data_IF_702283795561
#
_entry.id   IF_702283795561
#
_cell.length_a   1.000
_cell.length_b   1.000
_cell.length_c   1.000
_cell.angle_alpha   90.00
_cell.angle_beta   90.00
_cell.angle_gamma   90.00
#
_symmetry.space_group_name_H-M   'P 1'
#
loop_
_entity.id
_entity.type
_entity.pdbx_description
1 polymer ?
#
# COMPACT_ATOMS: atom_id res chain seq x y z
N UNK A 1 -14.47 49.72 35.94
CA UNK A 1 -13.96 49.05 36.96
C UNK A 1 -14.33 47.22 37.14
N UNK A 2 -14.40 46.65 35.95
CA UNK A 2 -14.51 45.58 36.33
C UNK A 2 -13.28 44.07 36.21
N UNK A 3 -13.10 43.49 37.71
CA UNK A 3 -11.68 42.86 37.38
C UNK A 3 -11.99 41.12 36.94
N UNK A 4 -11.51 40.85 36.00
CA UNK A 4 -11.27 39.32 35.61
C UNK A 4 -10.92 38.44 36.86
N UNK A 5 -11.89 37.38 36.90
CA UNK A 5 -10.72 36.32 37.57
C UNK A 5 -9.65 35.69 37.37
N UNK A 6 -8.56 34.95 38.32
CA UNK A 6 -7.81 33.88 37.63
C UNK A 6 -8.00 32.72 36.93
N UNK A 7 -6.84 32.37 35.63
CA UNK A 7 -7.28 30.99 35.54
C UNK A 7 -5.97 29.81 36.53
N UNK A 8 -7.25 28.77 36.28
CA UNK A 8 -6.36 27.45 37.00
C UNK A 8 -5.97 26.96 35.92
N UNK A 9 -4.87 26.30 36.29
CA UNK A 9 -3.67 25.49 35.29
C UNK A 9 -4.52 24.11 35.57
N UNK A 10 -4.32 23.19 34.32
CA UNK A 10 -4.82 22.24 33.98
C UNK A 10 -3.62 20.74 34.61
N UNK A 11 -4.24 19.65 35.53
CA UNK A 11 -3.89 19.05 36.10
C UNK A 11 -3.04 17.76 35.24
N UNK A 12 -2.71 17.78 34.24
CA UNK A 12 -2.27 16.89 32.89
C UNK A 12 -1.06 16.63 32.34
N UNK A 13 -0.32 18.19 32.61
CA UNK A 13 1.14 17.95 32.34
C UNK A 13 2.33 16.87 33.38
N UNK A 14 3.24 16.34 31.97
CA UNK A 14 3.78 15.74 33.21
C UNK A 14 5.22 16.30 33.60
N UNK A 15 5.64 16.31 34.74
CA UNK A 15 6.45 16.86 35.73
C UNK A 15 7.76 17.23 34.76
N UNK A 16 7.73 18.26 34.45
CA UNK A 16 9.28 18.90 33.45
C UNK A 16 10.42 19.04 34.72
N UNK A 17 10.55 17.95 34.89
CA UNK A 17 12.14 18.02 35.61
C UNK A 17 13.09 18.79 35.08
N UNK A 18 13.37 19.56 35.99
CA UNK A 18 14.29 21.08 35.59
C UNK A 18 15.20 20.25 36.22
N UNK A 19 16.42 19.75 36.01
CA UNK A 19 17.15 19.30 36.39
C UNK A 19 18.55 20.71 36.93
N UNK A 20 18.88 20.61 37.70
CA UNK A 20 19.71 22.06 38.03
C UNK A 20 21.15 21.65 36.68
N UNK A 21 21.89 23.30 37.28
CA UNK A 21 23.24 22.55 35.98
C UNK A 21 24.35 21.86 36.94
N UNK A 22 24.16 21.30 38.24
CA UNK A 22 25.06 20.64 38.74
C UNK A 22 24.60 18.99 38.59
N UNK A 23 23.31 19.02 38.44
CA UNK A 23 22.91 17.60 38.10
C UNK A 23 23.02 17.56 36.52
N UNK A 24 22.92 18.06 35.76
CA UNK A 24 23.60 18.49 34.56
C UNK A 24 25.15 17.51 34.17
N UNK A 25 26.08 18.57 35.10
CA UNK A 25 27.49 18.15 35.27
C UNK A 25 27.81 17.22 36.11
N UNK A 26 27.02 16.88 36.78
CA UNK A 26 26.94 15.00 37.17
C UNK A 26 27.00 14.35 36.65
N UNK A 27 25.35 14.14 35.57
CA UNK A 27 25.15 13.25 34.92
C UNK A 27 26.03 13.22 33.56
N UNK A 28 26.53 13.83 32.79
CA UNK A 28 27.56 13.98 32.20
C UNK A 28 28.91 13.78 32.45
N UNK A 29 29.26 14.01 33.46
CA UNK A 29 30.48 13.08 34.34
C UNK A 29 30.48 11.56 34.18
N UNK A 30 29.23 10.53 34.95
CA UNK A 30 28.94 9.37 34.78
C UNK A 30 28.92 9.09 33.11
N UNK A 31 28.43 10.03 32.76
CA UNK A 31 28.30 9.33 31.11
C UNK A 31 29.68 9.29 30.23
N UNK A 32 30.44 10.27 30.61
CA UNK A 32 31.92 9.98 30.34
C UNK A 32 32.59 8.82 31.02
N UNK A 33 32.73 8.99 32.49
CA UNK A 33 33.15 7.60 33.17
C UNK A 33 32.69 6.05 32.43
N UNK A 34 31.18 5.75 31.51
CA UNK A 34 30.77 4.83 31.07
C UNK A 34 31.33 4.34 29.80
N UNK A 35 31.67 6.23 29.23
CA UNK A 35 32.33 5.47 27.55
C UNK A 35 33.81 5.04 27.79
N UNK A 36 34.53 5.70 29.12
CA UNK A 36 35.89 5.61 28.89
C UNK A 36 36.10 3.64 29.81
N UNK A 37 35.50 3.31 29.72
CA UNK A 37 35.13 1.67 30.91
C UNK A 37 36.03 1.17 29.32
N UNK A 38 37.22 0.78 29.77
CA UNK A 38 37.88 -0.47 28.65
C UNK A 38 37.21 -1.66 28.71
N UNK A 39 36.58 -1.92 27.06
CA UNK A 39 36.46 -3.19 26.97
C UNK A 39 37.41 -4.68 27.68
N UNK A 40 36.70 -5.19 28.59
CA UNK A 40 37.83 -6.30 28.96
C UNK A 40 38.50 -7.49 27.54
N UNK A 41 39.39 -6.96 26.87
CA UNK A 41 40.09 -8.10 26.02
C UNK A 41 40.55 -9.35 26.70
N UNK A 42 39.68 -10.26 26.35
CA UNK A 42 39.97 -11.68 27.01
C UNK A 42 40.96 -12.36 26.75
N UNK A 43 41.95 -12.14 27.26
CA UNK A 43 43.68 -12.66 26.41
C UNK A 43 43.58 -14.13 25.86
N UNK A 44 43.74 -14.16 24.33
CA UNK A 44 43.78 -15.06 23.87
C UNK A 44 45.20 -15.54 23.89
N UNK A 45 45.21 -16.84 24.85
CA UNK A 45 46.07 -17.78 24.97
C UNK A 45 46.61 -18.35 23.74
N UNK A 46 48.12 -17.89 23.04
CA UNK A 46 48.45 -18.75 22.46
C UNK A 46 49.57 -19.71 23.14
N UNK A 47 49.18 -20.63 23.28
CA UNK A 47 50.16 -22.19 23.25
C UNK A 47 49.69 -22.85 22.62
N UNK A 48 50.88 -22.57 21.68
CA UNK A 48 51.01 -24.21 20.69
C UNK A 48 51.23 -25.24 21.37
N UNK A 49 50.15 -26.16 21.16
CA UNK A 49 50.53 -27.73 21.53
C UNK A 49 51.03 -28.16 20.41
N UNK A 50 52.36 -28.48 20.15
CA UNK A 50 52.61 -29.62 18.83
C UNK A 50 51.91 -30.91 19.54
N UNK A 51 50.91 -30.78 19.18
CA UNK A 51 50.40 -32.43 18.41
C UNK A 51 50.29 -32.69 17.23
N UNK A 52 51.00 -32.91 16.44
CA UNK A 52 50.72 -33.58 14.93
C UNK A 52 49.48 -34.44 14.56
N UNK A 53 48.42 -33.64 14.35
CA UNK A 53 47.33 -35.06 13.68
C UNK A 53 48.22 -35.68 12.65
N UNK A 54 47.84 -37.12 12.82
CA UNK A 54 47.88 -37.93 11.38
C UNK A 54 46.52 -37.30 10.78
N UNK A 55 47.59 -36.58 9.03
CA UNK A 55 46.59 -36.29 8.15
C UNK A 55 46.27 -37.33 7.59
N UNK A 56 44.66 -37.43 7.58
CA UNK A 56 43.60 -38.20 7.17
C UNK A 56 43.76 -38.05 5.52
N UNK A 57 44.61 -39.33 4.96
CA UNK A 57 44.72 -38.66 3.04
C UNK A 57 42.80 -38.92 2.63
N UNK A 58 42.31 -38.79 3.40
CA UNK A 58 40.89 -38.22 2.64
C UNK A 58 40.53 -37.15 2.45
N UNK A 59 41.36 -36.21 3.15
CA UNK A 59 40.95 -34.85 3.06
C UNK A 59 41.96 -33.90 2.25
N UNK A 60 42.60 -34.60 1.01
CA UNK A 60 42.90 -33.93 0.44
C UNK A 60 41.77 -32.96 -0.75
N UNK A 61 42.27 -31.60 -0.85
CA UNK A 61 42.05 -30.58 -1.04
C UNK A 61 41.00 -31.04 -2.57
N UNK A 62 39.47 -30.94 -2.54
CA UNK A 62 38.77 -30.87 -3.75
C UNK A 62 39.33 -30.31 -4.83
N UNK A 63 39.65 -31.27 -6.11
CA UNK A 63 40.12 -29.90 -7.19
C UNK A 63 39.04 -28.99 -7.17
N UNK A 64 39.59 -27.77 -6.78
CA UNK A 64 38.51 -26.39 -7.29
C UNK A 64 38.12 -26.13 -8.69
N UNK A 65 37.19 -26.67 -9.38
CA UNK A 65 36.82 -26.84 -10.37
C UNK A 65 37.17 -25.37 -11.02
N UNK A 66 38.10 -26.04 -12.64
CA UNK A 66 38.18 -24.94 -13.13
C UNK A 66 37.04 -23.97 -13.63
N UNK A 67 37.05 -22.57 -14.05
CA UNK A 67 36.12 -21.74 -14.29
C UNK A 67 35.45 -21.85 -15.58
N UNK A 68 35.82 -22.81 -16.20
CA UNK A 68 35.01 -24.18 -17.42
C UNK A 68 34.43 -24.95 -16.95
N UNK A 69 34.53 -25.81 -15.40
CA UNK A 69 33.81 -26.16 -15.26
C UNK A 69 32.28 -25.86 -14.51
N UNK A 70 32.92 -24.75 -13.90
CA UNK A 70 31.54 -23.68 -13.26
C UNK A 70 30.89 -23.50 -14.30
N UNK A 71 31.40 -22.67 -15.48
CA UNK A 71 30.28 -22.38 -16.62
C UNK A 71 29.55 -23.85 -17.26
N UNK A 72 29.60 -24.80 -17.37
CA UNK A 72 29.41 -25.91 -17.90
C UNK A 72 28.38 -26.48 -16.67
N UNK A 73 28.74 -26.25 -15.17
CA UNK A 73 27.52 -26.82 -14.37
C UNK A 73 26.68 -25.61 -14.49
N UNK A 74 26.32 -24.25 -14.70
CA UNK A 74 25.65 -23.33 -14.85
C UNK A 74 24.78 -23.33 -15.97
N UNK A 75 25.20 -23.96 -17.19
CA UNK A 75 24.91 -24.12 -18.61
C UNK A 75 23.60 -25.30 -18.23
N UNK A 76 23.95 -26.72 -18.11
CA UNK A 76 23.60 -27.63 -17.33
C UNK A 76 22.19 -26.76 -16.28
N UNK A 77 22.30 -26.31 -15.60
CA UNK A 77 21.43 -26.34 -14.30
C UNK A 77 20.29 -25.06 -14.81
N UNK A 78 20.90 -24.01 -16.09
CA UNK A 78 20.17 -23.08 -16.46
C UNK A 78 19.43 -24.18 -18.01
N UNK A 79 20.05 -25.64 -18.64
CA UNK A 79 19.10 -26.00 -19.41
C UNK A 79 17.89 -27.10 -18.80
N UNK A 80 18.44 -27.56 -17.42
CA UNK A 80 17.19 -28.60 -16.32
C UNK A 80 16.04 -27.16 -15.71
N UNK A 81 16.48 -26.46 -15.50
CA UNK A 81 15.20 -25.15 -15.21
C UNK A 81 14.56 -24.98 -16.66
N UNK A 82 14.97 -24.26 -17.66
CA UNK A 82 14.16 -24.49 -19.19
C UNK A 82 13.29 -25.33 -19.29
N UNK A 83 13.84 -26.69 -19.34
CA UNK A 83 13.31 -27.95 -19.48
C UNK A 83 11.77 -27.79 -18.65
N UNK A 84 12.33 -27.63 -17.12
CA UNK A 84 11.60 -27.92 -15.99
C UNK A 84 10.26 -26.88 -16.31
N UNK A 85 10.61 -25.56 -16.72
CA UNK A 85 9.78 -24.53 -17.16
C UNK A 85 8.83 -24.68 -18.38
N UNK A 86 9.31 -25.33 -19.16
CA UNK A 86 8.70 -26.20 -20.80
C UNK A 86 8.17 -26.91 -19.98
N UNK A 87 8.18 -28.07 -19.00
CA UNK A 87 7.55 -29.17 -18.79
C UNK A 87 6.35 -28.92 -17.90
N UNK A 88 6.54 -27.83 -16.87
CA UNK A 88 5.27 -27.00 -16.43
C UNK A 88 4.01 -26.67 -17.16
N UNK A 89 4.95 -26.05 -18.98
CA UNK A 89 3.60 -24.70 -19.49
C UNK A 89 3.38 -25.96 -20.18
N UNK A 90 3.61 -27.25 -20.84
CA UNK A 90 2.84 -28.18 -21.21
C UNK A 90 1.90 -28.91 -20.68
N UNK A 91 2.05 -29.17 -19.40
CA UNK A 91 1.13 -29.46 -18.23
C UNK A 91 0.05 -28.49 -17.42
N UNK A 92 0.13 -26.87 -18.41
CA UNK A 92 -1.15 -26.26 -17.95
C UNK A 92 -1.89 -26.00 -19.36
N UNK A 93 -0.91 -26.52 -20.77
CA UNK A 93 -1.52 -26.30 -21.52
C UNK A 93 -2.49 -27.61 -22.43
N UNK A 94 -1.85 -28.52 -21.65
CA UNK A 94 -2.79 -29.78 -22.19
C UNK A 94 -3.99 -30.00 -21.02
N UNK A 95 -4.81 -29.03 -21.19
CA UNK A 95 -6.01 -29.04 -21.00
C UNK A 95 -7.15 -28.96 -22.10
N UNK A 96 -6.65 -29.08 -23.09
CA UNK A 96 -7.12 -29.35 -24.30
C UNK A 96 -7.58 -30.64 -24.18
N UNK A 97 -9.09 -30.57 -23.35
CA UNK A 97 -10.22 -31.78 -23.35
C UNK A 97 -10.29 -31.94 -24.83
N UNK A 98 -10.79 -32.83 -25.13
CA UNK A 98 -11.54 -33.19 -26.68
C UNK A 98 -12.70 -32.38 -26.48
N UNK A 99 -13.43 -31.81 -27.96
CA UNK A 99 -14.45 -30.74 -27.86
C UNK A 99 -15.39 -31.37 -27.55
N UNK A 100 -16.12 -31.79 -26.44
CA UNK A 100 -17.04 -32.18 -25.81
C UNK A 100 -18.38 -31.15 -26.28
N UNK A 101 -18.99 -31.49 -27.09
CA UNK A 101 -20.12 -31.31 -27.39
C UNK A 101 -20.89 -30.56 -26.85
N UNK A 102 -20.40 -29.14 -26.68
CA UNK A 102 -21.31 -27.97 -25.63
C UNK A 102 -22.25 -28.48 -25.12
N UNK A 103 -22.73 -28.80 -24.14
CA UNK A 103 -23.48 -29.52 -23.26
C UNK A 103 -24.03 -27.55 -23.26
N UNK A 104 -25.15 -27.40 -23.55
CA UNK A 104 -25.89 -25.93 -23.19
C UNK A 104 -25.70 -25.74 -21.48
N UNK A 105 -24.68 -24.91 -21.50
CA UNK A 105 -24.27 -24.39 -19.89
C UNK A 105 -25.67 -23.97 -19.72
N UNK A 106 -26.06 -24.77 -18.49
CA UNK A 106 -27.17 -24.35 -17.66
C UNK A 106 -27.36 -23.33 -16.83
N UNK A 107 -26.40 -22.22 -16.96
CA UNK A 107 -25.90 -21.00 -16.18
C UNK A 107 -26.02 -20.27 -17.26
N UNK A 108 -27.02 -18.84 -16.63
CA UNK A 108 -27.24 -17.96 -17.75
C UNK A 108 -26.27 -16.90 -17.75
N UNK A 109 -25.57 -16.27 -15.95
CA UNK A 109 -25.03 -15.24 -15.34
C UNK A 109 -23.80 -15.81 -15.06
N UNK A 110 -23.24 -17.47 -15.04
CA UNK A 110 -21.40 -17.64 -14.56
C UNK A 110 -20.30 -16.75 -15.30
N UNK A 111 -20.24 -16.64 -16.52
CA UNK A 111 -19.30 -15.88 -17.21
C UNK A 111 -19.12 -14.41 -17.47
N UNK A 112 -18.24 -13.38 -16.60
CA UNK A 112 -18.22 -12.12 -16.33
C UNK A 112 -17.91 -11.47 -18.39
N UNK A 113 -17.32 -12.50 -19.54
CA UNK A 113 -16.73 -12.33 -20.47
C UNK A 113 -17.77 -11.61 -21.23
N UNK A 114 -19.15 -11.77 -21.50
CA UNK A 114 -20.08 -11.64 -22.06
C UNK A 114 -21.68 -11.22 -22.07
N UNK A 115 -21.83 -10.44 -20.04
CA UNK A 115 -22.46 -10.26 -20.16
C UNK A 115 -23.02 -8.75 -20.26
N UNK A 116 -24.05 -8.83 -20.32
CA UNK A 116 -25.12 -7.18 -20.67
C UNK A 116 -24.80 -5.94 -19.63
N UNK A 117 -24.99 -4.88 -19.38
CA UNK A 117 -24.81 -4.41 -18.01
C UNK A 117 -25.81 -4.49 -17.47
N UNK A 118 -27.09 -4.54 -17.54
CA UNK A 118 -28.37 -5.68 -16.97
C UNK A 118 -28.11 -6.31 -16.06
N UNK A 119 -27.54 -7.73 -17.07
CA UNK A 119 -27.17 -9.03 -16.12
C UNK A 119 -25.75 -9.21 -15.07
N UNK A 120 -25.00 -8.36 -15.58
CA UNK A 120 -24.06 -8.01 -14.44
C UNK A 120 -24.62 -7.00 -13.14
N UNK A 121 -25.66 -5.94 -13.52
CA UNK A 121 -26.48 -6.05 -12.02
C UNK A 121 -27.21 -6.51 -11.76
N UNK A 122 -28.16 -7.71 -12.04
CA UNK A 122 -28.88 -8.05 -11.30
C UNK A 122 -27.85 -9.45 -11.31
N UNK A 123 -26.70 -9.79 -11.46
CA UNK A 123 -25.90 -10.33 -10.87
C UNK A 123 -25.11 -10.28 -9.97
N UNK A 124 -24.94 -8.97 -9.64
CA UNK A 124 -24.57 -8.95 -8.48
C UNK A 124 -25.54 -8.27 -7.23
N UNK A 125 -27.06 -8.02 -7.36
CA UNK A 125 -27.84 -8.40 -6.28
C UNK A 125 -28.51 -9.47 -6.28
N UNK A 126 -28.53 -10.79 -7.31
CA UNK A 126 -28.47 -11.61 -6.57
C UNK A 126 -27.12 -12.45 -5.79
N UNK A 127 -25.88 -11.96 -5.86
CA UNK A 127 -24.86 -12.61 -5.35
C UNK A 127 -24.60 -11.26 -4.44
N UNK A 128 -25.69 -10.27 -3.48
CA UNK A 128 -25.56 -10.05 -2.22
C UNK A 128 -26.23 -10.79 -1.75
N UNK A 129 -27.77 -10.70 -2.12
CA UNK A 129 -28.91 -11.51 -1.57
C UNK A 129 -28.15 -12.96 -1.42
N UNK A 130 -27.83 -13.92 -2.09
CA UNK A 130 -27.75 -15.03 -1.57
C UNK A 130 -26.26 -15.34 -0.90
N UNK A 131 -25.47 -13.91 -0.25
CA UNK A 131 -24.35 -13.74 0.98
C UNK A 131 -25.41 -13.34 2.06
N UNK A 132 -25.97 -13.03 2.13
CA UNK A 132 -27.34 -12.22 3.20
C UNK A 132 -27.95 -13.57 3.85
N UNK A 133 -28.35 -14.57 2.86
CA UNK A 133 -29.45 -15.91 2.80
C UNK A 133 -28.45 -16.72 3.53
N UNK A 134 -27.26 -16.72 2.62
CA UNK A 134 -26.28 -18.21 4.08
C UNK A 134 -25.82 -17.58 5.07
N UNK A 135 -25.52 -16.26 5.03
CA UNK A 135 -25.80 -15.91 6.66
C UNK A 135 -26.53 -16.37 7.40
N UNK A 136 -27.83 -16.13 6.89
CA UNK A 136 -28.88 -16.12 7.94
C UNK A 136 -29.35 -17.69 8.53
N UNK A 137 -29.19 -18.44 7.02
CA UNK A 137 -29.22 -20.13 7.35
C UNK A 137 -27.95 -20.42 8.41
N UNK A 138 -26.92 -19.76 8.21
CA UNK A 138 -25.77 -20.21 9.12
C UNK A 138 -25.52 -19.89 10.85
N UNK A 139 -26.29 -18.86 11.03
CA UNK A 139 -26.42 -17.58 12.05
C UNK A 139 -24.52 -17.03 12.16
N UNK A 140 -24.01 -16.67 10.51
CA UNK A 140 -22.72 -16.15 10.75
C UNK A 140 -23.25 -14.58 10.70
N UNK A 141 -23.23 -13.95 11.69
CA UNK A 141 -23.02 -12.39 12.08
C UNK A 141 -22.34 -11.54 10.33
N UNK A 142 -22.60 -10.42 10.26
CA UNK A 142 -21.85 -9.62 9.24
C UNK A 142 -20.52 -8.90 9.86
N UNK A 143 -20.62 -9.05 11.31
CA UNK A 143 -19.56 -8.23 11.87
C UNK A 143 -18.06 -9.23 12.76
N UNK A 144 -19.08 -10.71 12.49
CA UNK A 144 -17.95 -11.65 12.92
C UNK A 144 -17.48 -12.04 12.17
N UNK A 145 -15.94 -12.03 11.98
CA UNK A 145 -15.02 -13.02 10.57
C UNK A 145 -15.25 -14.14 10.62
N UNK A 146 -15.29 -14.98 9.67
CA UNK A 146 -15.59 -16.14 9.62
C UNK A 146 -15.08 -17.28 10.54
N UNK A 147 -15.74 -17.55 11.21
CA UNK A 147 -15.94 -18.98 12.45
C UNK A 147 -14.42 -18.36 13.50
N UNK A 148 -14.81 -17.47 14.47
CA UNK A 148 -14.49 -17.31 15.87
C UNK A 148 -15.21 -18.57 16.73
N UNK A 149 -14.65 -19.59 16.89
CA UNK A 149 -15.01 -20.35 17.49
C UNK A 149 -15.46 -20.32 18.83
N UNK A 150 -16.60 -19.63 19.24
CA UNK A 150 -16.97 -18.75 20.28
C UNK A 150 -17.39 -19.86 21.23
N UNK A 151 -15.78 -20.61 21.96
CA UNK A 151 -16.20 -21.26 23.36
C UNK A 151 -16.30 -19.88 24.15
N UNK A 152 -16.71 -19.20 24.28
CA UNK A 152 -16.72 -18.68 25.41
C UNK A 152 -18.30 -18.17 25.63
N UNK A 153 -18.45 -18.64 26.81
CA UNK A 153 -19.67 -18.46 27.57
C UNK A 153 -20.68 -17.25 26.92
N UNK A 154 -21.76 -17.55 26.59
CA UNK A 154 -22.85 -16.91 25.82
C UNK A 154 -23.26 -16.80 27.21
N UNK A 155 -23.31 -15.21 27.54
CA UNK A 155 -24.44 -14.56 28.21
C UNK A 155 -25.22 -14.15 27.83
N UNK A 156 -26.50 -15.00 28.51
CA UNK A 156 -27.68 -15.14 28.92
C UNK A 156 -28.71 -14.63 27.82
N UNK A 157 -29.85 -16.41 27.41
CA UNK A 157 -30.38 -15.19 26.36
C UNK A 157 -31.64 -14.59 26.31
N UNK A 158 -31.93 -13.76 26.02
CA UNK A 158 -33.40 -13.06 25.32
C UNK A 158 -34.36 -13.70 24.45
N UNK A 159 -35.36 -14.62 24.95
CA UNK A 159 -35.94 -15.04 24.68
C UNK A 159 -36.62 -15.14 23.78
N UNK A 160 -37.09 -16.15 22.82
CA UNK A 160 -38.25 -16.19 21.73
C UNK A 160 -38.05 -15.78 20.18
N UNK A 161 -37.58 -16.56 19.79
CA UNK A 161 -37.92 -16.84 18.47
C UNK A 161 -37.11 -18.49 17.76
N UNK A 162 -38.49 -19.38 17.65
CA UNK A 162 -38.31 -20.50 17.50
C UNK A 162 -36.89 -20.96 16.87
N UNK A 163 -36.42 -22.00 17.73
CA UNK A 163 -35.17 -22.90 17.38
C UNK A 163 -34.85 -23.50 16.28
N UNK A 164 -34.96 -22.96 15.00
CA UNK A 164 -34.78 -22.93 13.51
C UNK A 164 -33.29 -23.92 13.77
N UNK A 165 -33.21 -24.83 13.32
CA UNK A 165 -31.68 -25.69 13.41
C UNK A 165 -30.83 -24.48 12.47
N UNK A 166 -29.48 -23.90 13.00
CA UNK A 166 -28.65 -23.14 12.15
C UNK A 166 -28.12 -24.23 11.28
N UNK A 167 -27.89 -24.13 10.20
CA UNK A 167 -27.13 -24.94 9.48
C UNK A 167 -25.46 -24.65 9.26
N UNK A 168 -24.51 -25.47 9.98
CA UNK A 168 -23.27 -25.14 9.91
C UNK A 168 -22.97 -25.40 8.08
N UNK A 169 -21.44 -24.71 8.25
CA UNK A 169 -20.76 -25.28 7.18
C UNK A 169 -19.48 -26.21 8.00
N UNK A 170 -18.96 -26.93 6.89
CA UNK A 170 -17.99 -27.52 7.45
C UNK A 170 -16.78 -26.86 6.26
N UNK A 171 -16.08 -25.84 6.67
CA UNK A 171 -14.97 -25.21 6.00
C UNK A 171 -13.59 -26.71 5.67
N UNK A 172 -13.62 -27.19 6.55
CA UNK A 172 -12.86 -28.25 6.19
C UNK A 172 -12.48 -28.92 4.70
N UNK A 173 -14.16 -29.86 4.95
CA UNK A 173 -14.60 -30.21 3.51
C UNK A 173 -14.95 -29.18 2.31
N UNK A 174 -14.88 -30.22 1.07
CA UNK A 174 -15.08 -29.92 -0.16
C UNK A 174 -16.49 -28.66 0.28
N UNK A 175 -16.82 -28.22 -0.74
CA UNK A 175 -17.82 -27.29 -1.23
C UNK A 175 -18.94 -28.04 -1.41
N UNK A 176 -18.48 -29.77 -2.48
CA UNK A 176 -19.56 -30.19 -2.75
C UNK A 176 -19.81 -31.38 -1.77
N UNK A 177 -19.45 -31.42 -0.78
CA UNK A 177 -19.53 -32.42 1.08
C UNK A 177 -21.38 -32.36 0.96
N UNK A 178 -22.00 -33.20 0.94
CA UNK A 178 -23.71 -33.15 0.99
C UNK A 178 -24.01 -32.03 2.08
N UNK A 179 -23.32 -31.97 3.07
CA UNK A 179 -23.69 -31.27 4.10
C UNK A 179 -23.93 -29.70 3.69
N UNK A 180 -22.58 -28.96 3.22
CA UNK A 180 -22.13 -27.60 2.62
C UNK A 180 -22.95 -27.74 1.32
N UNK A 181 -23.41 -28.36 0.65
CA UNK A 181 -24.43 -28.45 -0.68
C UNK A 181 -25.84 -28.04 -0.17
N UNK A 182 -26.25 -28.95 0.81
CA UNK A 182 -27.79 -28.54 1.59
C UNK A 182 -28.32 -27.02 1.97
N UNK A 183 -26.66 -26.36 2.15
CA UNK A 183 -26.96 -24.98 2.98
C UNK A 183 -27.02 -24.46 1.92
N UNK A 184 -26.60 -24.18 0.85
CA UNK A 184 -26.36 -23.82 -0.39
C UNK A 184 -27.50 -23.74 -1.61
N UNK A 185 -28.01 -25.06 -1.82
CA UNK A 185 -29.45 -24.97 -2.06
C UNK A 185 -30.20 -24.31 -1.13
N UNK A 186 -30.38 -24.46 -0.41
CA UNK A 186 -31.96 -24.06 0.18
C UNK A 186 -31.58 -22.83 0.46
N UNK A 187 -30.18 -21.73 0.62
CA UNK A 187 -30.24 -20.56 0.00
C UNK A 187 -31.12 -20.23 -1.20
N UNK A 188 -29.93 -20.90 -2.25
CA UNK A 188 -30.53 -21.08 -3.36
C UNK A 188 -31.80 -21.36 -3.30
N UNK A 189 -32.94 -22.04 -3.27
CA UNK A 189 -34.02 -22.29 -3.18
C UNK A 189 -34.73 -21.15 -3.00
N UNK A 190 -34.49 -20.49 -1.59
CA UNK A 190 -35.49 -19.32 -1.15
C UNK A 190 -35.18 -17.93 -1.81
N UNK A 191 -34.22 -17.87 -2.51
CA UNK A 191 -33.82 -16.62 -2.94
C UNK A 191 -34.33 -16.54 -4.09
N UNK A 192 -34.83 -17.64 -4.95
CA UNK A 192 -35.16 -18.46 -6.39
C UNK A 192 -36.56 -18.47 -5.95
N UNK A 193 -37.70 -18.62 -5.49
CA UNK A 193 -38.86 -18.86 -4.54
C UNK A 193 -39.45 -17.17 -4.29
N UNK A 194 -38.30 -16.10 -3.56
CA UNK A 194 -38.70 -15.04 -3.35
C UNK A 194 -38.41 -13.99 -4.11
N UNK A 195 -37.84 -14.34 -5.36
CA UNK A 195 -37.47 -13.80 -7.01
C UNK A 195 -38.65 -14.21 -8.27
N UNK A 196 -39.09 -15.33 -7.95
CA UNK A 196 -39.83 -15.45 -9.15
C UNK A 196 -41.60 -16.04 -8.66
N UNK A 197 -41.99 -15.71 -7.27
CA UNK A 197 -43.45 -15.18 -6.69
C UNK A 197 -43.82 -13.83 -7.33
N UNK A 198 -44.86 -14.30 -8.28
CA UNK A 198 -45.09 -12.34 -8.56
C UNK A 198 -46.29 -11.92 -8.07
N UNK A 199 -46.30 -12.76 -6.56
CA UNK A 199 -47.24 -12.08 -5.47
C UNK A 199 -46.34 -11.83 -4.12
N UNK A 200 -44.94 -12.06 -4.52
CA UNK A 200 -44.31 -11.45 -3.62
C UNK A 200 -44.00 -10.01 -3.57
N UNK A 201 -44.29 -9.09 -2.74
CA UNK A 201 -44.09 -7.82 -2.54
C UNK A 201 -42.48 -6.93 -2.28
N UNK A 202 -41.21 -8.68 -2.59
CA UNK A 202 -40.04 -8.35 -1.81
C UNK A 202 -39.30 -8.51 -3.53
N UNK A 203 -40.09 -8.77 -4.57
CA UNK A 203 -39.49 -8.72 -6.30
C UNK A 203 -38.60 -7.68 -5.80
N UNK A 204 -37.33 -7.46 -6.17
CA UNK A 204 -36.57 -6.37 -5.74
C UNK A 204 -34.99 -6.90 -6.92
N UNK A 205 -35.65 -7.16 -7.85
CA UNK A 205 -34.41 -7.26 -9.23
C UNK A 205 -34.37 -5.67 -9.90
N UNK A 206 -33.09 -5.27 -10.26
CA UNK A 206 -33.40 -3.85 -11.13
C UNK A 206 -33.93 -4.18 -12.33
N UNK A 207 -33.57 -5.08 -13.28
CA UNK A 207 -33.92 -5.53 -14.25
C UNK A 207 -34.79 -7.09 -14.35
N UNK A 208 -35.98 -6.72 -14.45
CA UNK A 208 -37.07 -8.24 -14.63
C UNK A 208 -36.90 -8.67 -15.77
N UNK A 209 -36.63 -8.26 -17.12
CA UNK A 209 -36.38 -9.26 -18.44
C UNK A 209 -34.88 -10.10 -18.10
N UNK A 210 -34.40 -9.93 -17.34
CA UNK A 210 -32.97 -10.80 -17.09
C UNK A 210 -33.64 -12.09 -16.23
N UNK A 211 -33.52 -13.38 -17.27
CA UNK A 211 -33.51 -14.48 -16.75
C UNK A 211 -32.57 -14.90 -15.84
N UNK A 212 -32.59 -15.73 -14.94
CA UNK A 212 -31.87 -16.70 -14.15
C UNK A 212 -32.33 -17.48 -14.01
N UNK A 213 -31.49 -18.57 -13.57
CA UNK A 213 -31.76 -20.28 -13.07
C UNK A 213 -31.11 -20.41 -11.87
N UNK A 214 -31.98 -21.35 -11.20
CA UNK A 214 -32.08 -22.20 -9.65
C UNK A 214 -30.06 -21.88 -9.83
N UNK A 215 -29.82 -22.98 -10.64
CA UNK A 215 -28.49 -23.11 -11.02
C UNK A 215 -26.86 -22.03 -10.53
N UNK A 216 -27.90 -21.25 -11.33
CA UNK A 216 -27.12 -20.07 -11.13
C UNK A 216 -26.73 -19.49 -9.71
N UNK A 217 -27.85 -19.15 -8.74
CA UNK A 217 -28.10 -19.15 -7.54
C UNK A 217 -26.87 -20.09 -6.57
N UNK A 218 -26.90 -21.31 -7.07
CA UNK A 218 -26.33 -22.59 -6.42
C UNK A 218 -24.48 -21.84 -6.69
N UNK A 219 -23.96 -21.59 -7.64
CA UNK A 219 -23.12 -21.43 -8.13
C UNK A 219 -22.58 -20.03 -7.56
N UNK A 220 -23.39 -19.03 -7.61
CA UNK A 220 -22.91 -17.99 -6.19
C UNK A 220 -22.59 -18.06 -4.94
N UNK A 221 -23.34 -19.17 -4.83
CA UNK A 221 -23.69 -19.64 -3.37
C UNK A 221 -22.19 -20.72 -3.06
N UNK A 222 -21.39 -21.62 -3.95
CA UNK A 222 -20.49 -22.32 -4.27
C UNK A 222 -18.92 -21.12 -3.94
N UNK A 223 -19.13 -19.89 -4.92
CA UNK A 223 -17.97 -18.92 -5.04
C UNK A 223 -18.06 -18.20 -3.11
N UNK A 224 -19.35 -18.23 -3.04
CA UNK A 224 -19.02 -17.59 -1.97
C UNK A 224 -18.98 -18.25 -0.67
N UNK A 225 -18.89 -19.71 -0.67
CA UNK A 225 -18.43 -20.93 0.24
C UNK A 225 -16.92 -20.73 0.31
N UNK A 226 -16.18 -20.83 -1.06
CA UNK A 226 -15.11 -21.06 -1.40
C UNK A 226 -14.33 -19.61 -1.15
N UNK A 227 -14.78 -18.45 -0.46
CA UNK A 227 -13.80 -17.15 -0.66
C UNK A 227 -14.36 -17.23 0.98
N UNK A 228 -15.02 -17.76 1.78
CA UNK A 228 -15.38 -18.07 3.35
C UNK A 228 -14.04 -18.49 3.84
N UNK A 229 -14.25 -20.47 3.14
CA UNK A 229 -13.50 -21.32 3.34
C UNK A 229 -11.83 -20.78 2.87
N UNK A 230 -11.56 -20.16 2.09
CA UNK A 230 -9.98 -19.50 1.79
C UNK A 230 -10.05 -18.82 3.16
N UNK A 231 -11.16 -17.48 3.45
CA UNK A 231 -10.73 -16.55 4.80
C UNK A 231 -10.28 -17.17 5.79
N UNK A 232 -11.33 -18.34 6.43
CA UNK A 232 -11.54 -19.39 7.35
C UNK A 232 -9.79 -20.06 7.47
N UNK A 233 -9.46 -20.67 6.75
CA UNK A 233 -8.10 -21.01 6.41
C UNK A 233 -6.66 -20.07 7.25
N UNK A 234 -7.10 -18.85 6.43
CA UNK A 234 -5.91 -17.93 6.48
C UNK A 234 -6.07 -17.38 8.35
N UNK A 235 -7.13 -17.23 8.52
CA UNK A 235 -7.58 -16.84 10.17
C UNK A 235 -7.18 -18.42 11.04
N UNK A 236 -7.33 -19.95 10.62
CA UNK A 236 -6.82 -20.92 11.52
C UNK A 236 -5.53 -21.54 11.18
N UNK A 237 -5.18 -20.94 9.72
CA UNK A 237 -3.98 -21.64 9.33
C UNK A 237 -2.82 -20.23 9.03
N UNK A 238 -1.47 -20.41 10.43
CA UNK A 238 -0.50 -19.00 9.92
C UNK A 238 0.03 -19.41 8.84
N UNK A 239 0.68 -20.63 8.21
CA UNK A 239 1.37 -20.50 7.42
C UNK A 239 0.49 -20.17 5.50
N UNK A 240 -1.18 -20.35 5.93
CA UNK A 240 -1.52 -20.22 5.00
C UNK A 240 -2.08 -18.23 4.82
N UNK A 241 -1.83 -17.99 6.04
CA UNK A 241 -2.07 -16.42 6.62
C UNK A 241 -0.69 -15.82 5.92
N UNK A 242 0.38 -16.45 6.16
CA UNK A 242 1.68 -15.67 5.61
C UNK A 242 1.77 -15.75 3.91
N UNK A 243 1.41 -17.16 3.45
CA UNK A 243 1.38 -17.02 2.30
C UNK A 243 0.47 -16.22 1.39
N UNK A 244 -1.01 -15.52 1.76
CA UNK A 244 -2.11 -14.45 1.60
C UNK A 244 -1.43 -13.54 1.88
N UNK A 245 -0.44 -13.29 2.77
CA UNK A 245 0.02 -11.80 3.19
C UNK A 245 0.73 -11.55 2.06
N UNK A 246 1.76 -12.52 1.71
CA UNK A 246 3.16 -12.62 0.75
C UNK A 246 2.41 -12.51 -0.29
N UNK A 247 1.21 -13.04 -0.98
CA UNK A 247 0.53 -12.64 -1.83
C UNK A 247 -0.28 -11.57 -2.02
N UNK A 248 -1.10 -11.01 -1.39
CA UNK A 248 -1.54 -9.85 -1.68
C UNK A 248 -0.41 -8.70 -1.45
N UNK A 249 1.06 -8.57 -0.82
CA UNK A 249 1.87 -7.78 -1.84
C UNK A 249 2.57 -7.76 -2.89
N UNK A 250 2.68 -9.24 -2.97
CA UNK A 250 2.99 -8.92 -4.90
C UNK A 250 2.04 -8.72 -5.80
N UNK A 251 0.28 -8.71 -5.36
CA UNK A 251 -0.46 -7.86 -5.81
C UNK A 251 -0.41 -6.77 -6.08
N UNK A 252 -0.02 -5.78 -4.88
CA UNK A 252 -0.20 -4.31 -4.29
C UNK A 252 0.92 -3.98 -5.50
N UNK A 253 2.42 -5.05 -4.98
CA UNK A 253 3.74 -4.43 -5.58
C UNK A 253 2.76 -4.33 -7.57
N UNK A 254 2.24 -5.78 -7.92
CA UNK A 254 2.07 -6.19 -9.30
C UNK A 254 0.99 -4.62 -10.25
N UNK A 255 -0.09 -4.65 -9.01
CA UNK A 255 -0.67 -3.45 -9.69
C UNK A 255 0.14 -2.01 -9.50
N UNK A 256 1.11 -1.95 -8.81
CA UNK A 256 1.81 -0.43 -8.95
C UNK A 256 2.38 -0.87 -10.12
N UNK A 257 3.41 -1.68 -10.06
CA UNK A 257 3.92 -1.34 -11.64
C UNK A 257 3.04 -1.78 -12.81
N UNK A 258 2.03 -2.23 -12.98
CA UNK A 258 1.16 -2.18 -14.26
C UNK A 258 1.07 -0.24 -14.39
N UNK A 259 0.69 0.10 -12.99
CA UNK A 259 0.01 1.69 -13.22
C UNK A 259 1.54 2.56 -13.83
N UNK A 260 2.42 2.37 -13.00
CA UNK A 260 3.97 2.58 -13.98
C UNK A 260 3.71 2.24 -15.35
N UNK A 261 3.73 1.17 -15.66
CA UNK A 261 3.93 0.79 -17.48
C UNK A 261 2.91 1.24 -17.86
N UNK A 262 1.48 1.28 -17.56
CA UNK A 262 0.21 1.97 -18.05
C UNK A 262 0.75 3.40 -19.07
N UNK A 263 1.29 3.95 -17.71
CA UNK A 263 1.57 5.43 -17.66
C UNK A 263 2.47 5.53 -18.35
N UNK A 264 3.43 4.88 -19.24
CA UNK A 264 4.36 4.90 -20.08
C UNK A 264 3.75 4.67 -22.00
N UNK A 265 2.45 3.71 -21.94
CA UNK A 265 2.05 3.17 -23.44
C UNK A 265 0.99 4.37 -23.68
N UNK A 266 0.44 5.03 -22.13
CA UNK A 266 -0.65 5.59 -22.73
C UNK A 266 -0.64 6.58 -21.67
N UNK A 267 -0.15 8.48 -21.89
CA UNK A 267 0.07 9.06 -20.34
C UNK A 267 -0.78 10.20 -20.05
N UNK A 268 -1.84 9.69 -21.47
CA UNK A 268 -3.00 10.56 -20.94
C UNK A 268 -3.69 9.85 -19.81
N UNK A 269 -4.14 8.66 -19.50
CA UNK A 269 -4.77 7.92 -18.69
C UNK A 269 -4.59 7.75 -17.64
N UNK A 270 -3.02 7.72 -17.15
CA UNK A 270 -2.40 7.38 -16.33
C UNK A 270 -2.55 8.66 -15.62
N UNK A 271 -2.75 9.60 -15.85
CA UNK A 271 -2.71 10.88 -15.15
C UNK A 271 -3.71 11.05 -14.02
N UNK A 272 -5.10 10.22 -13.76
CA UNK A 272 -6.24 10.61 -12.80
C UNK A 272 -5.43 10.02 -11.75
N UNK A 273 -5.03 9.07 -11.66
CA UNK A 273 -4.46 8.23 -10.15
C UNK A 273 -2.87 8.40 -9.20
N UNK A 274 -2.01 9.09 -10.27
CA UNK A 274 -1.03 9.81 -9.48
C UNK A 274 -0.97 10.95 -8.82
N UNK A 275 -1.27 11.14 -7.40
CA UNK A 275 -0.85 12.05 -6.58
C UNK A 275 -0.14 13.47 -6.62
N UNK A 276 0.87 12.89 -7.97
CA UNK A 276 1.94 13.97 -8.07
C UNK A 276 0.95 15.02 -9.07
N UNK A 277 -0.22 14.35 -10.25
CA UNK A 277 -0.52 15.01 -11.34
C UNK A 277 -1.79 15.92 -10.65
N UNK A 278 -2.68 14.65 -9.04
CA UNK A 278 -3.13 15.25 -8.68
C UNK A 278 -2.91 16.90 -7.99
N UNK A 279 -1.78 16.94 -7.18
CA UNK A 279 -0.82 17.74 -6.66
C UNK A 279 -0.69 18.93 -7.74
N UNK A 280 -0.14 18.83 -8.58
CA UNK A 280 0.19 19.39 -10.06
C UNK A 280 -1.26 20.24 -10.53
N UNK A 281 -2.46 19.52 -10.44
CA UNK A 281 -3.78 20.12 -10.86
C UNK A 281 -3.93 21.14 -9.79
N UNK A 282 -3.87 20.74 -8.72
CA UNK A 282 -4.62 21.41 -6.77
C UNK A 282 -3.74 22.53 -7.42
N UNK A 283 -2.22 22.80 -7.47
CA UNK A 283 -1.43 23.85 -7.51
C UNK A 283 -1.73 25.15 -8.97
N UNK A 284 -2.22 24.73 -9.89
CA UNK A 284 -2.31 24.81 -11.44
C UNK A 284 -3.66 26.30 -10.89
N UNK A 285 -4.51 25.52 -9.84
CA UNK A 285 -5.69 26.38 -9.86
C UNK A 285 -5.21 27.35 -8.93
N UNK A 286 -4.21 27.50 -8.43
CA UNK A 286 -3.91 28.64 -7.40
C UNK A 286 -2.65 29.33 -8.21
N UNK A 287 -2.40 29.31 -9.28
CA UNK A 287 -1.10 30.06 -10.18
C UNK A 287 -1.96 31.77 -10.33
N UNK A 288 -3.14 31.56 -10.61
CA UNK A 288 -3.99 33.19 -10.98
C UNK A 288 -3.84 33.93 -9.64
N UNK A 289 -3.84 33.35 -8.78
CA UNK A 289 -4.03 33.92 -6.86
C UNK A 289 -2.61 34.22 -6.57
N UNK A 290 -1.34 33.68 -7.01
CA UNK A 290 0.09 33.41 -7.00
C UNK A 290 0.59 34.67 -7.35
N UNK A 291 0.05 34.80 -8.71
CA UNK A 291 0.33 35.63 -9.94
C UNK A 291 -0.02 37.30 -9.59
N UNK A 292 -1.42 37.24 -8.98
CA UNK A 292 -1.72 38.48 -8.48
C UNK A 292 -0.92 38.56 -7.37
N UNK A 293 -0.73 38.23 -6.76
CA UNK A 293 0.25 38.59 -5.45
C UNK A 293 1.44 39.07 -5.13
N UNK A 294 2.28 38.51 -6.30
CA UNK A 294 3.71 38.78 -6.68
C UNK A 294 4.07 39.33 -7.98
N UNK A 295 3.47 39.52 -8.77
CA UNK A 295 3.22 39.85 -9.92
C UNK A 295 4.53 38.53 -11.25
N UNK A 296 4.23 37.33 -10.83
CA UNK A 296 5.26 35.81 -11.04
C UNK A 296 4.62 35.22 -11.36
N UNK A 297 4.78 34.31 -12.73
CA UNK A 297 3.98 32.91 -12.94
C UNK A 297 4.68 32.08 -12.74
N UNK A 298 3.86 31.20 -11.64
CA UNK A 298 4.68 29.99 -11.18
C UNK A 298 4.32 28.64 -11.75
N UNK A 299 3.79 28.62 -12.71
CA UNK A 299 3.52 27.68 -13.65
C UNK A 299 4.11 27.32 -14.70
N UNK A 300 5.53 27.82 -14.97
CA UNK A 300 6.43 27.57 -15.54
C UNK A 300 7.25 26.31 -14.76
N UNK A 301 7.04 26.12 -13.30
CA UNK A 301 7.67 24.83 -12.52
C UNK A 301 6.59 23.72 -12.07
N UNK A 302 5.67 23.67 -12.55
CA UNK A 302 4.82 22.72 -12.44
C UNK A 302 4.45 22.13 -13.00
N UNK A 303 5.51 21.17 -13.07
CA UNK A 303 5.40 19.79 -13.37
C UNK A 303 5.44 18.40 -12.56
N UNK A 304 4.50 17.67 -13.26
CA UNK A 304 4.58 16.20 -12.77
C UNK A 304 5.51 15.74 -11.63
N UNK A 305 7.05 15.35 -13.09
CA UNK A 305 8.24 15.24 -12.44
C UNK A 305 8.51 15.75 -11.44
N UNK A 306 8.48 17.30 -11.07
CA UNK A 306 8.95 17.99 -10.06
C UNK A 306 8.37 18.18 -9.04
N UNK A 307 7.18 17.25 -9.20
CA UNK A 307 6.02 17.67 -7.71
C UNK A 307 6.74 16.69 -6.87
N UNK A 308 6.57 16.62 -5.72
CA UNK A 308 7.21 16.06 -4.72
C UNK A 308 6.04 14.78 -4.31
N UNK A 309 6.85 13.82 -3.72
CA UNK A 309 5.96 12.52 -3.40
C UNK A 309 4.86 12.53 -1.92
N UNK A 310 4.21 11.71 -2.52
CA UNK A 310 2.85 11.75 -1.18
C UNK A 310 3.28 9.71 -0.45
N UNK A 311 3.51 9.47 0.59
CA UNK A 311 3.86 8.04 0.95
C UNK A 311 3.59 8.25 2.31
N UNK A 312 2.92 7.15 2.61
CA UNK A 312 2.36 7.57 3.64
C UNK A 312 2.70 6.10 4.74
N UNK A 313 3.57 5.23 4.40
CA UNK A 313 4.70 4.50 4.62
C UNK A 313 5.84 4.04 4.10
N UNK A 314 7.03 3.97 4.08
CA UNK A 314 8.32 3.20 3.69
C UNK A 314 7.77 1.87 2.68
N UNK A 315 8.18 1.87 1.63
CA UNK A 315 8.06 0.54 1.07
C UNK A 315 8.79 -0.84 1.37
N UNK A 316 8.64 -0.95 2.87
CA UNK A 316 9.09 -2.03 3.42
C UNK A 316 8.34 -3.65 3.37
N UNK A 317 8.76 -4.60 3.83
CA UNK A 317 7.83 -5.66 4.40
C UNK A 317 7.85 -5.09 5.40
N UNK A 318 8.36 -4.63 6.38
CA UNK A 318 9.14 -5.10 7.65
C UNK A 318 8.00 -3.73 8.49
N UNK A 319 7.22 -4.62 9.55
CA UNK A 319 6.28 -3.55 10.30
C UNK A 319 6.59 -2.93 10.91
N UNK A 320 7.80 -2.94 11.29
CA UNK A 320 8.71 -2.42 13.05
C UNK A 320 9.02 -0.91 12.14
N UNK A 321 9.81 -0.93 11.08
CA UNK A 321 9.60 0.36 10.14
C UNK A 321 8.83 1.29 9.78
N UNK A 322 7.64 0.52 9.39
CA UNK A 322 6.79 1.35 9.26
C UNK A 322 6.14 1.83 10.56
N UNK A 323 5.62 1.02 11.35
CA UNK A 323 5.33 1.94 12.91
C UNK A 323 6.35 2.85 13.13
N UNK A 324 7.56 2.46 13.18
CA UNK A 324 8.77 3.71 13.75
C UNK A 324 8.45 4.96 12.22
N UNK A 325 8.00 4.68 11.17
CA UNK A 325 7.92 6.29 9.81
C UNK A 325 6.41 6.64 10.51
N UNK A 326 5.20 5.85 10.97
CA UNK A 326 4.35 6.51 11.06
C UNK A 326 4.53 7.37 12.78
N UNK A 327 5.45 6.89 13.88
CA UNK A 327 5.90 7.40 15.04
C UNK A 327 6.36 9.15 14.77
N UNK A 328 7.22 8.52 13.74
CA UNK A 328 8.18 9.93 13.20
C UNK A 328 7.06 11.30 12.78
N UNK A 329 6.38 10.75 11.83
CA UNK A 329 5.22 11.26 11.23
C UNK A 329 4.38 12.33 12.44
N UNK A 330 3.89 11.41 13.30
CA UNK A 330 2.74 11.66 14.31
C UNK A 330 3.87 13.24 15.18
N UNK A 331 5.19 12.82 15.57
CA UNK A 331 6.10 13.56 16.25
C UNK A 331 6.24 15.07 15.50
N UNK A 332 6.36 15.20 14.40
CA UNK A 332 6.55 15.93 13.46
C UNK A 332 5.13 16.81 13.23
N UNK A 333 4.38 16.30 12.90
CA UNK A 333 2.88 17.04 13.33
C UNK A 333 2.19 17.40 14.28
N UNK A 334 3.04 17.04 15.58
CA UNK A 334 2.54 17.40 17.25
C UNK A 334 1.27 16.60 16.95
N UNK A 335 0.46 15.50 16.52
CA UNK A 335 -0.56 15.08 16.69
C UNK A 335 -1.19 14.43 18.28
N UNK A 336 -1.70 14.46 19.13
CA UNK A 336 -2.03 14.03 20.03
C UNK A 336 -2.51 12.71 19.64
N UNK A 337 -2.62 11.95 20.94
CA UNK A 337 -3.02 10.63 21.20
C UNK A 337 -4.44 10.82 20.89
N UNK A 338 -5.35 11.18 21.11
CA UNK A 338 -6.61 11.44 20.47
C UNK A 338 -6.85 11.43 19.25
N UNK A 339 -5.83 11.91 18.33
CA UNK A 339 -5.88 12.28 17.01
C UNK A 339 -5.10 10.56 16.35
N UNK A 340 -5.32 9.96 16.91
CA UNK A 340 -4.50 8.70 16.55
C UNK A 340 -5.19 8.19 15.12
N UNK A 341 -5.88 8.33 14.71
CA UNK A 341 -6.85 7.65 13.53
C UNK A 341 -6.65 8.77 12.51
N UNK A 342 -6.18 9.71 12.48
CA UNK A 342 -5.67 11.19 11.45
C UNK A 342 -4.52 10.69 10.71
N UNK A 343 -4.74 10.29 9.13
CA UNK A 343 -3.85 9.79 8.32
C UNK A 343 -2.58 11.41 8.29
N UNK A 344 -1.55 10.57 8.36
CA UNK A 344 -0.59 11.53 8.01
C UNK A 344 0.60 10.96 7.13
N UNK A 345 0.63 11.75 6.06
CA UNK A 345 1.66 11.33 4.59
C UNK A 345 3.05 12.21 4.83
N UNK A 346 3.66 11.57 4.48
CA UNK A 346 5.09 12.17 4.26
C UNK A 346 5.26 12.92 3.27
N UNK A 347 5.21 13.82 3.01
CA UNK A 347 5.93 14.52 1.58
C UNK A 347 7.48 14.19 1.43
N UNK A 348 7.86 13.64 0.29
CA UNK A 348 8.69 13.40 -0.18
C UNK A 348 9.51 14.61 -1.40
N UNK A 349 10.42 15.18 -0.88
CA UNK A 349 10.87 16.62 -2.13
C UNK A 349 11.99 15.88 -2.98
N UNK A 350 11.47 16.38 -4.37
CA UNK A 350 13.23 15.88 -5.25
C UNK A 350 14.13 16.54 -4.95
N UNK A 351 15.53 15.80 -4.56
CA UNK A 351 16.57 16.75 -3.78
C UNK A 351 17.04 17.16 -4.75
N UNK A 352 17.15 17.20 -5.84
CA UNK A 352 17.91 18.45 -6.86
C UNK A 352 16.78 19.86 -6.42
N UNK A 353 15.83 20.13 -5.93
CA UNK A 353 15.05 20.93 -5.70
C UNK A 353 15.54 22.18 -4.97
N UNK A 354 15.50 23.71 -5.17
CA UNK A 354 15.96 24.50 -4.60
C UNK A 354 15.12 24.86 -3.26
N UNK A 355 15.55 25.47 -2.43
CA UNK A 355 14.43 25.83 -1.91
C UNK A 355 13.51 27.43 -1.92
N UNK A 356 13.96 28.09 -2.69
CA UNK A 356 12.85 29.02 -3.47
C UNK A 356 11.88 28.22 -4.07
N UNK A 357 12.62 27.15 -5.34
CA UNK A 357 11.00 26.58 -5.93
C UNK A 357 10.51 25.60 -4.61
N UNK A 358 11.11 25.02 -3.83
CA UNK A 358 10.08 24.43 -2.70
C UNK A 358 8.77 25.29 -1.72
N UNK A 359 9.29 26.69 -1.67
CA UNK A 359 8.86 27.73 -0.79
C UNK A 359 7.33 28.34 -2.05
N UNK A 360 7.86 28.56 -3.28
CA UNK A 360 6.81 28.68 -4.24
C UNK A 360 5.71 27.44 -4.31
N UNK A 361 6.26 26.14 -4.15
CA UNK A 361 4.82 25.07 -4.37
C UNK A 361 4.72 25.24 -2.78
N UNK A 362 4.83 25.34 -1.93
CA UNK A 362 4.37 25.36 -0.79
C UNK A 362 3.08 26.36 -0.28
N UNK A 363 3.40 27.66 -1.17
CA UNK A 363 2.90 28.96 -0.68
C UNK A 363 1.74 28.47 -1.93
N UNK A 364 1.50 28.07 -2.85
CA UNK A 364 0.57 27.33 -4.18
C UNK A 364 -0.09 26.83 -3.38
N UNK A 365 0.21 25.99 -2.41
CA UNK A 365 -0.65 24.81 -1.33
C UNK A 365 -1.39 25.16 -0.55
N UNK A 366 -0.91 26.71 0.08
CA UNK A 366 -1.52 27.68 1.16
C UNK A 366 -2.58 28.32 0.05
N UNK A 367 -2.41 28.64 -0.63
CA UNK A 367 -3.38 29.47 -1.96
C UNK A 367 -4.47 28.75 -2.03
N UNK A 368 -3.99 27.10 -1.96
CA UNK A 368 -5.34 26.40 -2.61
C UNK A 368 -6.12 25.75 -1.63
N UNK A 369 -5.97 25.95 -0.11
CA UNK A 369 -6.29 25.61 1.24
C UNK A 369 -7.07 26.73 1.48
N UNK A 370 -6.65 27.97 0.96
CA UNK A 370 -7.28 29.50 1.69
C UNK A 370 -8.78 29.72 0.35
N UNK A 371 -8.52 29.47 -1.15
CA UNK A 371 -9.43 29.63 -1.92
C UNK A 371 -10.53 27.89 -1.76
N UNK A 372 -10.18 27.02 -1.19
CA UNK A 372 -11.13 25.88 -1.08
C UNK A 372 -11.82 26.44 0.18
N UNK A 373 -11.37 27.40 1.08
CA UNK A 373 -12.31 27.20 2.65
C UNK A 373 -12.83 28.97 2.32
N UNK A 374 -12.73 29.65 1.29
CA UNK A 374 -13.12 30.69 0.73
C UNK A 374 -14.71 30.22 -0.07
N UNK A 375 -14.42 29.11 -0.91
CA UNK A 375 -15.38 28.50 -1.94
C UNK A 375 -16.77 28.38 -0.97
N UNK A 376 -16.72 27.90 -0.08
CA UNK A 376 -18.05 27.37 1.48
C UNK A 376 -18.48 26.22 1.31
N UNK A 377 -18.11 25.59 -0.20
CA UNK A 377 -18.45 24.27 -0.47
C UNK A 377 -18.29 23.22 0.78
N UNK A 378 -19.09 23.26 1.03
CA UNK A 378 -19.33 22.01 2.28
C UNK A 378 -19.22 20.41 1.88
N UNK A 379 -18.18 20.48 1.49
CA UNK A 379 -17.62 18.88 1.00
C UNK A 379 -18.24 17.78 2.20
N UNK A 380 -18.39 16.62 2.13
CA UNK A 380 -18.44 15.32 2.84
C UNK A 380 -17.22 15.61 3.33
N UNK A 381 -17.10 15.08 5.03
CA UNK A 381 -15.41 15.54 5.37
C UNK A 381 -14.60 14.54 5.07
N UNK A 382 -13.87 14.76 3.67
CA UNK A 382 -12.99 13.35 3.35
C UNK A 382 -12.16 14.25 4.59
N UNK A 383 -11.59 13.55 5.27
CA UNK A 383 -10.40 13.82 6.49
C UNK A 383 -9.77 14.24 5.74
N UNK A 384 -9.22 15.42 6.13
CA UNK A 384 -7.95 15.73 5.45
C UNK A 384 -7.37 15.39 5.95
N UNK A 385 -6.07 14.61 4.65
CA UNK A 385 -4.95 14.02 5.12
C UNK A 385 -3.48 15.12 5.29
N UNK A 386 -3.14 14.63 6.44
CA UNK A 386 -2.17 15.46 6.88
C UNK A 386 -0.81 15.61 6.21
N UNK A 387 -0.10 16.23 6.13
CA UNK A 387 0.98 16.25 5.17
C UNK A 387 1.85 16.99 6.11
N UNK A 388 3.18 16.41 5.99
CA UNK A 388 4.43 16.53 7.55
C UNK A 388 5.60 15.75 6.15
N UNK A 389 6.91 16.91 6.59
CA UNK A 389 8.14 16.84 5.90
C UNK A 389 9.07 15.73 6.99
N UNK A 390 9.60 14.64 6.66
CA UNK A 390 10.77 13.77 7.75
C UNK A 390 11.94 14.42 6.95
N UNK A 391 12.35 15.71 6.19
CA UNK A 391 13.39 15.87 5.28
C UNK A 391 13.77 15.07 4.29
N UNK A 392 13.45 13.82 4.42
CA UNK A 392 13.82 12.85 2.98
C UNK A 392 13.57 13.46 1.68
N UNK A 393 14.29 13.22 0.51
CA UNK A 393 14.69 13.49 -0.31
C UNK A 393 14.63 12.37 -1.21
N UNK A 394 14.83 12.47 -2.64
CA UNK A 394 14.67 11.47 -3.80
C UNK A 394 15.96 11.97 -4.39
N UNK A 395 16.69 11.39 -5.31
CA UNK A 395 17.78 11.62 -5.62
C UNK A 395 17.82 11.50 -7.04
N UNK A 396 16.77 11.14 -7.64
CA UNK A 396 16.26 10.61 -9.20
C UNK A 396 16.95 12.20 -9.88
N UNK A 397 17.67 12.04 -10.17
CA UNK A 397 17.68 13.16 -11.74
C UNK A 397 16.52 13.74 -11.92
N UNK A 398 16.57 15.28 -12.32
CA UNK A 398 15.54 15.36 -13.38
C UNK A 398 15.85 14.70 -15.03
N UNK A 399 14.42 14.42 -15.57
CA UNK A 399 14.15 13.62 -16.71
C UNK A 399 14.07 15.01 -17.80
N UNK A 400 13.39 16.11 -16.82
CA UNK A 400 12.87 17.39 -18.15
C UNK A 400 14.02 18.58 -17.57
N UNK A 401 14.32 19.53 -18.60
CA UNK A 401 14.83 20.28 -18.48
C UNK A 401 14.43 21.34 -17.72
N UNK A 402 15.00 21.31 -16.36
CA UNK A 402 15.19 22.55 -15.28
C UNK A 402 15.43 24.01 -15.66
N UNK A 403 15.16 24.64 -14.74
CA UNK A 403 15.52 26.48 -14.96
C UNK A 403 16.29 26.17 -13.70
N UNK A 404 17.34 27.58 -14.04
CA UNK A 404 18.18 27.25 -13.02
C UNK A 404 18.02 27.57 -11.63
N UNK A 405 17.15 28.48 -11.24
CA UNK A 405 16.98 28.98 -9.93
C UNK A 405 16.57 27.63 -9.41
N UNK A 406 15.84 26.71 -9.84
CA UNK A 406 15.16 25.20 -9.21
C UNK A 406 15.95 24.24 -8.79
N UNK A 407 17.34 24.35 -8.90
CA UNK A 407 18.13 23.58 -8.70
C UNK A 407 19.31 24.02 -7.79
N UNK A 408 19.06 22.77 -6.20
CA UNK A 408 19.68 22.95 -5.06
C UNK A 408 21.19 22.72 -5.47
N UNK A 409 22.32 23.69 -5.37
CA UNK A 409 23.53 23.88 -5.89
C UNK A 409 24.44 23.00 -4.60
N UNK A 410 23.97 22.65 -3.26
CA UNK A 410 24.24 21.62 -2.54
C UNK A 410 24.25 19.70 -3.77
N UNK A 411 22.85 20.01 -3.96
CA UNK A 411 22.52 18.04 -4.58
C UNK A 411 23.44 18.55 -5.78
N UNK A 412 23.27 19.52 -6.61
CA UNK A 412 24.26 19.55 -7.96
C UNK A 412 25.55 19.38 -7.48
N UNK A 413 26.26 19.90 -6.56
CA UNK A 413 28.01 19.88 -6.48
C UNK A 413 28.21 18.13 -5.83
N UNK A 414 27.28 17.40 -5.07
CA UNK A 414 26.93 16.05 -4.39
C UNK A 414 27.11 15.06 -5.57
N UNK A 415 26.02 15.01 -6.17
CA UNK A 415 25.47 14.39 -7.54
C UNK A 415 25.72 14.60 -8.97
N UNK A 416 26.00 15.89 -9.39
CA UNK A 416 26.99 15.74 -10.73
C UNK A 416 28.42 16.08 -10.51
N UNK A 417 29.08 17.01 -9.78
CA UNK A 417 30.46 17.09 -9.96
C UNK A 417 30.74 15.72 -9.49
N UNK A 418 30.49 14.66 -8.31
CA UNK A 418 30.52 13.63 -7.93
C UNK A 418 30.68 12.45 -9.57
N UNK A 419 29.46 12.89 -9.79
CA UNK A 419 29.33 11.80 -11.22
C UNK A 419 29.03 12.25 -12.37
N UNK A 420 30.36 12.92 -13.39
CA UNK A 420 30.43 13.54 -14.65
C UNK A 420 29.22 12.80 -15.40
N UNK A 421 28.88 11.32 -15.54
CA UNK A 421 28.17 10.75 -16.46
C UNK A 421 26.81 11.60 -16.38
N UNK A 422 26.46 11.77 -15.26
CA UNK A 422 25.00 12.94 -14.87
C UNK A 422 24.85 14.19 -15.26
N UNK A 423 26.20 14.79 -15.82
CA UNK A 423 26.31 16.02 -16.13
C UNK A 423 25.09 16.44 -17.48
N UNK A 424 25.60 15.13 -18.56
CA UNK A 424 24.91 15.14 -20.03
C UNK A 424 23.42 14.50 -19.74
N UNK A 425 22.83 14.26 -18.31
CA UNK A 425 21.42 13.85 -18.43
C UNK A 425 20.82 15.23 -17.81
N UNK A 426 21.75 16.10 -17.45
CA UNK A 426 20.72 17.06 -16.77
C UNK A 426 20.78 18.24 -17.91
N UNK A 427 19.75 19.03 -18.43
CA UNK A 427 19.63 19.48 -18.61
C UNK A 427 18.84 20.82 -18.31
N UNK A 428 19.47 22.12 -18.56
CA UNK A 428 19.27 23.43 -17.85
C UNK A 428 18.58 24.59 -18.88
N UNK A 429 17.74 24.90 -18.74
CA UNK A 429 17.54 26.62 -19.47
C UNK A 429 18.21 27.75 -18.76
N UNK A 430 18.33 28.27 -20.37
CA UNK A 430 19.76 29.53 -20.96
C UNK A 430 19.71 30.70 -19.32
N UNK A 431 18.02 30.40 -19.29
CA UNK A 431 17.82 31.78 -18.69
C UNK A 431 16.47 31.24 -17.42
N UNK A 432 16.70 31.91 -16.24
CA UNK A 432 15.65 32.28 -15.09
C UNK A 432 14.02 32.37 -15.92
N UNK A 433 12.95 31.95 -15.72
CA UNK A 433 11.97 32.79 -16.03
C UNK A 433 11.68 34.09 -15.26
N UNK A 434 10.84 35.32 -15.69
CA UNK A 434 10.91 36.74 -15.00
C UNK A 434 10.13 36.23 -13.92
N UNK A 435 11.00 37.19 -12.75
CA UNK A 435 10.85 37.22 -11.60
C UNK A 435 11.62 36.40 -10.54
N UNK A 436 12.21 35.04 -11.34
CA UNK A 436 12.84 33.76 -10.23
C UNK A 436 14.21 33.91 -10.30
N UNK A 437 15.00 33.93 -9.42
CA UNK A 437 16.02 33.58 -8.91
C UNK A 437 16.77 34.53 -9.24
N UNK A 438 16.81 36.02 -9.49
CA UNK A 438 17.66 37.28 -9.65
C UNK A 438 18.32 37.41 -8.91
N UNK A 439 18.46 36.78 -7.33
CA UNK A 439 19.64 36.86 -6.33
C UNK A 439 20.80 36.04 -6.72
N UNK A 440 20.27 34.66 -7.51
CA UNK A 440 20.85 33.47 -7.21
C UNK A 440 22.78 33.72 -7.71
N UNK A 441 22.51 35.03 -8.39
CA UNK A 441 23.96 34.78 -8.63
C UNK A 441 24.82 33.70 -9.78
N UNK A 442 23.84 33.12 -10.49
CA UNK A 442 24.49 31.53 -11.44
C UNK A 442 24.40 32.32 -12.31
N UNK A 443 25.13 33.40 -13.41
CA UNK A 443 25.50 33.33 -14.28
C UNK A 443 26.28 31.60 -14.86
N UNK A 444 25.20 31.39 -15.59
CA UNK A 444 25.35 30.00 -16.32
C UNK A 444 26.87 30.19 -17.47
N UNK A 445 27.92 30.40 -17.10
CA UNK A 445 29.01 30.41 -17.57
C UNK A 445 28.91 29.52 -18.33
N UNK A 446 28.19 29.00 -19.27
CA UNK A 446 28.27 27.84 -20.35
C UNK A 446 29.28 28.46 -21.50
N UNK A 447 30.54 28.63 -21.20
CA UNK A 447 31.32 28.35 -22.90
C UNK A 447 30.76 27.32 -23.64
N UNK A 448 30.38 27.85 -24.40
CA UNK A 448 30.23 26.56 -25.50
C UNK A 448 31.02 26.00 -25.99
#
# INVERSE_FOLDING_TARGET
MNGLPPTTSSPNDPPTIHLTPQQYAFAFQQFQLHMAAPIPHAPISLNPVLTSPVIDPSLLPVPVPTPNERLSAVENDLRELKASVAQKRSNEDDDQKPSKKSKKNPYILKENKNLSVEQIEVRKVLMRKIKVELRTLTGTNETSDCGSDSDGERDTPTASTSASSTLSFDFESNVDLPANMAVITRAADLIFKEQNDPTASTFSLPHTTVAFTNSDLVHFGKNTFRSWKKKYRGEHDPDVRAMQERQASRDRQGMRKKEVRASSDYPEYAQTTDNRVQLKQKRLKAVNEYKNQHNKDPACILETEWMSDEISAPDTDDDQKKAEHRRQLRRVTGLSHAQKDTEVWEVVRPGFQSVEAADVKDELDRLSKLSKAKSGRKKKANRAVLRASLGNTHDRPPTRKLWPFMLSREWYDVQVVGHPDLKEEISLYTKNPEGFGEDSGYTADVEH
#
